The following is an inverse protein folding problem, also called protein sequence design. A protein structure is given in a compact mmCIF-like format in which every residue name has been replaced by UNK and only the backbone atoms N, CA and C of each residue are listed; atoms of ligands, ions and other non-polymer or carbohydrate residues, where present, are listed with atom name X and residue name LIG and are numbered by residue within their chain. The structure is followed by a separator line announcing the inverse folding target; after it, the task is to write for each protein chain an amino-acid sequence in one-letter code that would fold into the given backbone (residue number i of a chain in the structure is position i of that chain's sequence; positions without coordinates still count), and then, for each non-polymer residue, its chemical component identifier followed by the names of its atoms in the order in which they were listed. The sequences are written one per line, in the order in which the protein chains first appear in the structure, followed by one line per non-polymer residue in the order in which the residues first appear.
data_IF_855564682246
#
_entry.id   IF_855564682246
#
_cell.length_a   1.000
_cell.length_b   1.000
_cell.length_c   1.000
_cell.angle_alpha   90.00
_cell.angle_beta   90.00
_cell.angle_gamma   90.00
#
_symmetry.space_group_name_H-M   'P 1'
#
loop_
_entity.id
_entity.type
_entity.pdbx_description
1 polymer ?
#
# COMPACT_ATOMS: atom_id res chain seq x y z
N UNK A 1 33.43 41.21 39.30
CA UNK A 1 32.85 39.64 38.60
C UNK A 1 32.08 39.40 37.88
N UNK A 2 32.47 39.47 36.49
CA UNK A 2 31.33 39.27 35.39
C UNK A 2 31.70 37.68 35.33
N UNK A 3 30.01 37.04 35.41
CA UNK A 3 30.09 35.67 34.73
C UNK A 3 30.19 35.49 33.66
N UNK A 4 31.20 35.31 33.11
CA UNK A 4 30.95 35.05 31.16
C UNK A 4 30.04 33.64 31.16
N UNK A 5 28.39 33.72 30.95
CA UNK A 5 27.88 32.74 30.54
C UNK A 5 28.32 32.30 28.67
N UNK A 6 29.00 31.06 29.02
CA UNK A 6 28.77 29.72 27.85
C UNK A 6 27.68 29.72 27.43
N UNK A 7 27.43 30.28 26.23
CA UNK A 7 27.13 29.38 25.54
C UNK A 7 26.93 28.77 24.55
N UNK A 8 26.66 27.33 25.41
CA UNK A 8 27.02 26.39 24.20
C UNK A 8 25.52 25.93 23.40
N UNK A 9 26.48 26.06 21.94
CA UNK A 9 25.56 26.01 20.49
C UNK A 9 25.26 24.51 20.41
N UNK A 10 24.14 24.28 20.91
CA UNK A 10 24.34 22.57 20.52
C UNK A 10 24.84 22.42 19.62
N UNK A 11 26.14 21.37 19.06
CA UNK A 11 26.66 20.67 18.01
C UNK A 11 25.60 20.32 17.25
N UNK A 12 25.01 20.88 16.14
CA UNK A 12 24.24 20.52 15.17
C UNK A 12 24.92 18.93 14.09
N UNK A 13 24.04 18.16 14.61
CA UNK A 13 24.53 16.73 14.45
C UNK A 13 24.39 16.28 12.79
N UNK A 14 25.13 16.23 12.25
CA UNK A 14 25.40 16.12 10.67
C UNK A 14 23.81 14.80 10.45
N UNK A 15 22.80 15.94 9.44
CA UNK A 15 21.75 14.49 9.07
C UNK A 15 22.53 14.55 7.94
N UNK A 16 22.66 12.78 7.87
CA UNK A 16 23.24 12.12 6.90
C UNK A 16 22.37 11.60 5.83
N UNK A 17 20.86 11.55 5.75
CA UNK A 17 20.32 11.62 4.99
C UNK A 17 18.73 12.32 5.51
N UNK A 18 17.98 11.96 4.15
CA UNK A 18 16.79 12.92 4.59
C UNK A 18 15.63 11.71 5.09
N UNK A 19 14.84 12.08 5.92
CA UNK A 19 13.85 11.35 6.80
C UNK A 19 12.62 11.81 6.33
N UNK A 20 11.92 11.49 5.59
CA UNK A 20 10.53 11.43 4.97
C UNK A 20 9.51 11.34 6.68
N UNK A 21 9.28 12.73 6.76
CA UNK A 21 7.82 13.08 7.73
C UNK A 21 6.84 12.36 7.36
N UNK A 22 6.17 11.37 8.34
CA UNK A 22 4.82 10.81 7.80
C UNK A 22 3.96 11.25 8.65
N UNK A 23 3.14 12.24 8.87
CA UNK A 23 2.14 12.49 9.63
C UNK A 23 0.79 11.04 10.21
N UNK A 24 0.41 11.26 11.20
CA UNK A 24 -0.82 9.76 11.70
C UNK A 24 -1.47 10.09 11.04
N UNK A 25 -2.66 9.14 10.63
CA UNK A 25 -3.66 9.51 10.48
C UNK A 25 -4.73 10.07 11.92
N UNK A 26 -5.63 9.88 11.16
CA UNK A 26 -7.00 10.35 12.55
C UNK A 26 -7.54 8.49 12.53
N UNK A 27 -7.32 7.94 12.09
CA UNK A 27 -7.83 6.00 12.37
C UNK A 27 -6.33 5.36 12.72
N UNK A 28 -6.45 4.16 12.84
CA UNK A 28 -5.91 3.28 13.64
C UNK A 28 -5.92 1.78 12.30
N UNK A 29 -4.78 0.93 11.68
CA UNK A 29 -5.61 -0.30 11.27
C UNK A 29 -5.74 -1.35 12.49
N UNK A 30 -7.07 -1.94 12.75
CA UNK A 30 -6.78 -3.09 13.48
C UNK A 30 -6.21 -4.35 12.86
N UNK A 31 -6.40 -5.13 14.07
CA UNK A 31 -5.96 -6.32 13.78
C UNK A 31 -6.95 -7.51 12.80
N UNK A 32 -6.19 -7.92 12.08
CA UNK A 32 -7.26 -8.69 11.15
C UNK A 32 -8.29 -8.03 10.60
N UNK A 33 -8.22 -6.46 9.69
CA UNK A 33 -9.11 -6.12 9.33
C UNK A 33 -9.33 -6.21 8.17
N UNK A 34 -10.63 -6.03 7.21
CA UNK A 34 -11.17 -6.41 5.79
C UNK A 34 -10.08 -5.26 5.11
N UNK A 35 -9.63 -5.17 4.20
CA UNK A 35 -8.81 -4.45 3.17
C UNK A 35 -8.56 -4.80 1.94
N UNK A 36 -9.24 -3.65 1.43
CA UNK A 36 -9.39 -3.81 -0.02
C UNK A 36 -7.99 -2.76 -0.56
N UNK A 37 -6.88 -3.55 -1.52
CA UNK A 37 -6.12 -3.26 -2.11
C UNK A 37 -6.52 -3.07 -3.70
N UNK A 38 -6.56 -1.89 -4.18
CA UNK A 38 -6.42 -1.27 -5.86
C UNK A 38 -5.37 -0.89 -6.10
N UNK A 39 -4.78 -1.37 -7.20
CA UNK A 39 -4.12 -0.33 -8.22
C UNK A 39 -2.86 -0.92 -8.58
N UNK A 40 -1.84 -0.10 -8.61
CA UNK A 40 -0.27 -0.91 -9.57
C UNK A 40 0.25 -1.91 -8.75
N UNK A 41 1.34 -2.39 -9.26
CA UNK A 41 1.98 -3.72 -9.04
C UNK A 41 2.67 -3.48 -7.30
N UNK A 42 2.88 -2.09 -7.18
CA UNK A 42 2.44 -1.46 -5.83
C UNK A 42 1.79 -2.23 -5.04
N UNK A 43 0.63 -2.16 -4.82
CA UNK A 43 -0.66 -2.39 -4.08
C UNK A 43 -0.53 -4.40 -4.14
N UNK A 44 -0.25 -5.09 -4.86
CA UNK A 44 0.53 -6.50 -4.88
C UNK A 44 1.67 -6.50 -4.01
N UNK A 45 2.49 -5.90 -3.86
CA UNK A 45 3.71 -5.77 -3.13
C UNK A 45 2.96 -6.17 -1.72
N UNK A 46 2.65 -4.67 -1.39
CA UNK A 46 2.38 -4.18 -0.05
C UNK A 46 0.68 -5.44 0.63
N UNK A 47 0.06 -5.70 -0.14
CA UNK A 47 -1.18 -6.41 -0.53
C UNK A 47 -1.16 -7.46 0.28
N UNK A 48 -0.03 -7.82 -0.74
CA UNK A 48 0.40 -9.73 -0.46
C UNK A 48 1.25 -10.27 1.14
N UNK A 49 2.25 -8.38 1.46
CA UNK A 49 2.32 -8.41 3.17
C UNK A 49 1.73 -8.55 3.86
N UNK A 50 0.20 -7.78 3.45
CA UNK A 50 -1.12 -8.46 4.66
C UNK A 50 -1.11 -9.50 5.06
N UNK A 51 -1.67 -9.97 3.62
CA UNK A 51 -2.05 -11.63 3.65
C UNK A 51 -1.16 -12.33 4.31
N UNK A 52 -0.08 -12.36 4.14
CA UNK A 52 0.96 -12.81 4.87
C UNK A 52 1.20 -12.75 6.10
N UNK A 53 1.11 -11.16 7.05
CA UNK A 53 0.32 -10.85 8.20
C UNK A 53 -1.18 -11.21 8.56
N UNK A 54 -1.52 -12.07 7.87
CA UNK A 54 -3.08 -12.84 8.18
C UNK A 54 -4.19 -11.55 8.42
N UNK A 55 -4.10 -10.40 7.81
CA UNK A 55 -5.17 -9.14 7.31
C UNK A 55 -6.04 -9.74 6.16
N UNK A 56 -7.22 -9.69 6.09
CA UNK A 56 -8.39 -10.27 5.32
C UNK A 56 -8.20 -9.56 3.68
N UNK A 57 -7.37 -9.45 3.36
CA UNK A 57 -7.01 -8.45 1.76
C UNK A 57 -7.31 -9.20 0.86
N UNK A 58 -8.16 -8.47 0.39
CA UNK A 58 -8.67 -8.55 -1.32
C UNK A 58 -7.60 -7.90 -1.91
N UNK A 59 -6.45 -8.50 -2.93
CA UNK A 59 -5.35 -7.64 -3.27
C UNK A 59 -5.89 -7.35 -4.98
N UNK A 60 -6.26 -6.16 -5.50
CA UNK A 60 -5.93 -6.66 -7.28
C UNK A 60 -7.40 -7.63 -7.56
N UNK A 61 -8.32 -7.45 -6.89
CA UNK A 61 -8.81 -8.57 -7.73
C UNK A 61 -9.69 -8.51 -9.26
N UNK A 62 -9.24 -7.86 -10.03
CA UNK A 62 -9.57 -7.61 -10.93
C UNK A 62 -8.14 -7.42 -11.98
N UNK A 63 -6.78 -7.98 -11.59
CA UNK A 63 -6.08 -7.35 -12.21
C UNK A 63 -5.42 -6.02 -11.15
N UNK A 64 -4.61 -5.58 -12.00
CA UNK A 64 -3.58 -4.29 -11.71
C UNK A 64 -4.19 -3.24 -11.86
N UNK A 65 -4.17 -2.30 -11.44
CA UNK A 65 -5.17 -1.20 -12.47
C UNK A 65 -3.94 0.23 -11.78
N UNK A 66 -4.23 0.77 -12.82
CA UNK A 66 -2.72 2.46 -13.06
C UNK A 66 -3.50 3.46 -12.38
N UNK A 67 -4.14 4.00 -12.80
CA UNK A 67 -4.99 4.65 -12.78
C UNK A 67 -6.03 5.01 -12.09
N UNK A 68 -6.65 6.58 -11.86
CA UNK A 68 -7.66 6.59 -10.85
C UNK A 68 -9.25 5.95 -11.18
N UNK A 69 -9.54 6.36 -13.03
CA UNK A 69 -10.28 5.78 -13.42
C UNK A 69 -10.88 4.01 -13.35
N UNK A 70 -9.68 3.28 -13.24
CA UNK A 70 -9.44 2.04 -13.25
C UNK A 70 -9.52 1.49 -12.17
N UNK A 71 -9.22 2.38 -10.95
CA UNK A 71 -9.58 2.05 -9.83
C UNK A 71 -10.85 2.54 -8.78
N UNK A 72 -11.84 3.02 -9.66
CA UNK A 72 -13.21 3.11 -9.69
C UNK A 72 -14.31 2.11 -10.17
N UNK A 73 -13.61 1.94 -11.40
CA UNK A 73 -13.75 0.49 -11.86
C UNK A 73 -14.07 -0.62 -10.79
N UNK A 74 -12.58 -0.73 -10.39
CA UNK A 74 -12.54 -1.70 -9.90
C UNK A 74 -13.48 -2.00 -8.41
N UNK A 75 -13.43 -0.51 -8.18
CA UNK A 75 -14.27 -0.44 -6.57
C UNK A 75 -16.16 -0.50 -7.06
N UNK A 76 -16.60 -0.38 -8.30
CA UNK A 76 -18.15 -0.79 -8.70
C UNK A 76 -18.06 -1.90 -8.99
N UNK A 77 -17.29 -3.13 -9.18
CA UNK A 77 -17.16 -4.48 -9.38
C UNK A 77 -17.41 -5.26 -7.84
N UNK A 78 -16.75 -4.45 -6.73
CA UNK A 78 -16.62 -5.22 -5.74
C UNK A 78 -17.65 -4.28 -4.24
N UNK A 79 -18.50 -3.06 -5.04
CA UNK A 79 -19.47 -2.67 -4.54
C UNK A 79 -20.62 -3.50 -3.39
N UNK A 80 -20.45 -4.84 -3.18
CA UNK A 80 -21.53 -5.64 -2.93
C UNK A 80 -20.15 -6.58 -1.38
N UNK A 81 -19.88 -5.85 -1.62
CA UNK A 81 -18.46 -6.48 -0.62
C UNK A 81 -18.79 -4.82 0.83
N UNK A 82 -18.05 -5.49 2.34
CA UNK A 82 -18.13 -4.50 3.23
C UNK A 82 -16.50 -4.29 3.39
N UNK A 83 -15.51 -3.54 3.14
CA UNK A 83 -14.00 -3.34 3.86
C UNK A 83 -14.17 -1.97 4.80
N UNK A 84 -12.89 -2.54 5.87
CA UNK A 84 -12.81 -1.79 7.09
C UNK A 84 -12.07 -0.46 7.05
N UNK A 85 -11.20 -1.13 5.72
CA UNK A 85 -10.08 -0.10 5.02
C UNK A 85 -10.25 -0.29 3.47
N UNK A 86 -9.20 0.31 2.33
CA UNK A 86 -9.04 0.50 1.29
C UNK A 86 -8.00 1.54 1.25
N UNK A 87 -7.27 1.00 0.04
CA UNK A 87 -5.94 0.79 0.01
C UNK A 87 -5.89 1.52 -1.30
N UNK A 88 -5.35 2.63 -1.92
CA UNK A 88 -5.22 2.81 -3.35
C UNK A 88 -3.86 3.11 -3.78
N UNK A 89 -3.28 2.77 -4.69
CA UNK A 89 -1.82 2.90 -5.03
C UNK A 89 -1.43 3.17 -6.29
N UNK A 90 -1.78 4.67 -6.80
CA UNK A 90 -1.99 5.16 -7.74
C UNK A 90 -0.66 5.01 -8.98
N UNK A 91 -0.58 4.44 -9.83
CA UNK A 91 0.25 4.39 -10.69
C UNK A 91 0.59 5.47 -11.85
N UNK A 92 -0.33 5.93 -12.11
CA UNK A 92 -0.64 7.33 -13.73
C UNK A 92 -1.45 7.72 -13.72
N UNK A 93 -1.35 8.75 -14.49
CA UNK A 93 -3.09 9.80 -14.89
C UNK A 93 -3.43 8.84 -16.38
N UNK A 94 -2.57 8.41 -17.32
CA UNK A 94 -2.73 7.72 -18.39
C UNK A 94 -3.99 6.70 -18.07
N UNK A 95 -5.05 7.15 -19.18
CA UNK A 95 -5.76 5.69 -19.37
C UNK A 95 -6.29 5.29 -21.06
N UNK A 96 -6.60 4.57 -21.54
CA UNK A 96 -6.67 3.82 -22.48
C UNK A 96 -8.45 3.66 -22.95
N UNK A 97 -8.78 4.96 -24.17
CA UNK A 97 -10.26 4.81 -24.97
C UNK A 97 -10.10 3.88 -25.58
N UNK A 98 -11.15 2.79 -25.50
CA UNK A 98 -11.22 2.26 -26.42
C UNK A 98 -12.22 3.04 -27.94
N UNK A 99 -11.58 2.75 -29.43
CA UNK A 99 -12.41 3.68 -30.19
C UNK A 99 -13.71 3.37 -30.64
N UNK A 100 -13.81 1.74 -30.56
CA UNK A 100 -15.06 1.50 -31.00
C UNK A 100 -16.52 1.87 -29.65
N UNK A 101 -16.24 1.98 -28.55
CA UNK A 101 -17.16 2.29 -27.60
C UNK A 101 -17.40 3.69 -27.05
N UNK A 102 -16.22 4.46 -27.15
CA UNK A 102 -15.41 5.58 -26.25
C UNK A 102 -15.12 5.51 -24.70
N UNK A 103 -15.37 4.25 -24.13
CA UNK A 103 -14.89 3.65 -23.15
C UNK A 103 -14.14 3.51 -22.83
N UNK A 104 -13.24 4.38 -21.56
CA UNK A 104 -11.92 4.26 -20.87
C UNK A 104 -11.70 2.52 -20.53
N UNK A 105 -11.14 1.45 -20.84
CA UNK A 105 -10.96 0.51 -20.17
C UNK A 105 -9.62 0.26 -19.42
N UNK A 106 -9.98 -0.68 -18.53
CA UNK A 106 -8.80 -1.25 -17.80
C UNK A 106 -7.36 -1.56 -18.00
N UNK A 107 -7.82 -2.33 -18.79
CA UNK A 107 -6.86 -3.69 -19.99
C UNK A 107 -6.85 -3.51 -20.99
N UNK A 108 -5.80 -3.57 -22.22
CA UNK A 108 -6.51 -3.94 -23.56
C UNK A 108 -6.15 -5.44 -24.03
N UNK A 109 -6.28 -5.85 -22.76
CA UNK A 109 -6.55 -7.68 -23.40
C UNK A 109 -5.79 -8.07 -24.45
N UNK A 110 -4.45 -7.20 -24.31
CA UNK A 110 -3.33 -7.96 -25.82
C UNK A 110 -4.10 -7.38 -26.93
N UNK A 111 -5.39 -7.04 -27.04
CA UNK A 111 -5.95 -6.13 -28.65
C UNK A 111 -4.37 -5.52 -29.22
N UNK A 112 -4.80 -5.32 -30.21
CA UNK A 112 -3.93 -4.53 -31.46
C UNK A 112 -4.53 -2.83 -30.87
N UNK A 113 -3.12 -2.06 -30.61
CA UNK A 113 -2.69 -1.00 -30.14
C UNK A 113 -3.66 0.08 -30.97
N UNK A 114 -4.00 0.13 -32.46
CA UNK A 114 -4.94 0.64 -33.04
C UNK A 114 -6.68 0.77 -32.75
N UNK A 115 -6.77 0.16 -31.72
CA UNK A 115 -8.35 0.18 -31.47
C UNK A 115 -8.18 0.91 -29.97
N UNK A 116 -7.26 1.17 -29.79
CA UNK A 116 -7.47 2.48 -28.23
C UNK A 116 -6.57 3.47 -28.84
N UNK A 117 -7.24 4.99 -28.17
CA UNK A 117 -6.60 5.73 -28.01
C UNK A 117 -6.04 6.21 -26.49
N UNK A 118 -4.72 6.85 -26.42
CA UNK A 118 -4.10 7.28 -25.04
C UNK A 118 -4.41 8.50 -24.70
N UNK A 119 -5.19 8.91 -23.83
CA UNK A 119 -5.55 10.00 -22.86
C UNK A 119 -4.83 10.21 -21.51
N UNK A 120 -4.06 11.57 -21.33
CA UNK A 120 -3.66 11.97 -20.03
C UNK A 120 -5.47 12.32 -19.33
N UNK A 121 -5.55 11.82 -17.79
CA UNK A 121 -6.56 12.38 -17.48
C UNK A 121 -6.24 13.79 -16.66
N UNK A 122 -6.56 14.62 -16.46
CA UNK A 122 -6.63 15.75 -15.67
C UNK A 122 -6.74 15.79 -14.24
N UNK A 123 -5.97 16.71 -13.45
CA UNK A 123 -5.87 16.80 -11.89
C UNK A 123 -7.54 16.48 -11.52
N UNK A 124 -8.29 17.11 -12.28
CA UNK A 124 -10.14 17.35 -12.22
C UNK A 124 -11.09 15.51 -12.03
N UNK A 125 -9.98 15.13 -13.33
CA UNK A 125 -10.79 13.96 -13.84
C UNK A 125 -10.28 12.93 -12.62
N UNK A 126 -9.10 13.12 -12.25
CA UNK A 126 -8.51 11.87 -11.32
C UNK A 126 -9.11 12.27 -9.96
N UNK A 127 -9.11 13.31 -9.47
CA UNK A 127 -10.14 13.65 -8.03
C UNK A 127 -11.71 13.30 -8.68
N UNK A 128 -12.00 13.38 -9.42
CA UNK A 128 -13.68 12.93 -9.70
C UNK A 128 -13.51 11.68 -9.20
N UNK A 129 -12.94 10.82 -10.09
CA UNK A 129 -12.92 9.41 -10.42
C UNK A 129 -12.15 8.65 -8.80
N UNK A 130 -11.31 9.43 -7.96
CA UNK A 130 -11.31 8.98 -6.74
C UNK A 130 -12.56 9.47 -5.48
N UNK A 131 -13.08 10.82 -5.62
CA UNK A 131 -14.07 10.92 -4.86
C UNK A 131 -15.60 9.83 -4.86
N UNK A 132 -15.55 9.56 -6.05
CA UNK A 132 -16.83 8.48 -6.60
C UNK A 132 -16.27 7.12 -5.79
N UNK A 133 -15.10 7.11 -6.26
CA UNK A 133 -14.60 5.61 -5.83
C UNK A 133 -15.02 5.38 -3.85
N UNK A 134 -14.58 6.62 -2.95
CA UNK A 134 -14.72 6.91 -2.11
C UNK A 134 -16.07 6.99 -1.46
N UNK A 135 -16.86 7.58 -2.34
CA UNK A 135 -18.43 7.67 -2.09
C UNK A 135 -18.87 6.12 -2.06
N UNK A 136 -18.82 5.49 -3.36
CA UNK A 136 -19.51 4.20 -3.29
C UNK A 136 -18.76 3.28 -1.97
N UNK A 137 -17.56 3.13 -1.73
CA UNK A 137 -17.13 2.56 -0.24
C UNK A 137 -17.78 3.33 1.06
N UNK A 138 -18.12 3.97 0.84
CA UNK A 138 -18.85 4.62 2.13
C UNK A 138 -20.69 4.23 2.16
N UNK A 139 -21.24 3.93 1.20
CA UNK A 139 -22.10 3.84 0.92
C UNK A 139 -22.55 2.38 1.52
N UNK A 140 -21.32 1.27 1.48
CA UNK A 140 -21.20 0.02 1.88
C UNK A 140 -20.83 -0.14 3.46
N UNK A 141 -19.78 0.98 3.83
CA UNK A 141 -19.70 1.24 5.20
C UNK A 141 -19.07 2.30 5.57
N UNK A 142 -20.34 3.40 6.06
CA UNK A 142 -19.95 4.61 6.43
C UNK A 142 -18.65 5.19 6.95
N UNK A 143 -17.88 4.34 7.60
CA UNK A 143 -16.77 4.79 8.81
C UNK A 143 -15.39 3.60 7.75
N UNK A 144 -15.58 3.30 6.38
CA UNK A 144 -14.80 2.60 5.57
C UNK A 144 -12.90 4.11 5.59
N UNK A 145 -12.10 3.83 6.45
CA UNK A 145 -11.08 4.24 6.00
C UNK A 145 -10.08 3.80 4.72
N UNK A 146 -9.59 4.78 4.32
CA UNK A 146 -9.21 5.09 2.82
C UNK A 146 -7.49 5.75 2.91
N UNK A 147 -6.83 4.97 2.56
CA UNK A 147 -5.27 4.99 2.19
C UNK A 147 -5.06 5.50 0.80
N UNK A 148 -4.21 6.28 0.22
CA UNK A 148 -4.21 6.77 -0.95
C UNK A 148 -3.03 6.95 -1.01
N UNK A 149 -2.01 6.28 -1.90
CA UNK A 149 -0.25 6.67 -2.09
C UNK A 149 -0.58 6.37 -3.26
N UNK A 150 0.87 7.46 -3.81
CA UNK A 150 1.39 7.56 -5.22
C UNK A 150 2.25 6.26 -5.21
N UNK A 151 2.23 5.35 -6.83
CA UNK A 151 3.18 4.26 -6.64
C UNK A 151 4.68 4.48 -6.65
N UNK A 152 5.27 3.93 -5.83
CA UNK A 152 7.11 4.51 -6.70
C UNK A 152 7.66 3.82 -7.51
N UNK A 153 6.56 3.24 -8.20
CA UNK A 153 7.02 2.37 -9.61
C UNK A 153 7.33 3.61 -10.66
N UNK A 154 8.15 3.16 -11.66
CA UNK A 154 8.70 4.36 -12.77
C UNK A 154 8.50 4.19 -14.08
N UNK A 155 7.35 4.80 -14.80
CA UNK A 155 7.39 4.30 -15.84
C UNK A 155 8.03 4.64 -16.79
N UNK A 156 8.77 3.95 -17.21
CA UNK A 156 9.53 3.93 -18.59
C UNK A 156 8.34 4.16 -20.19
N UNK A 157 7.94 3.93 -20.42
CA UNK A 157 7.04 4.38 -21.39
C UNK A 157 7.18 5.67 -21.76
N UNK A 158 6.81 6.30 -20.94
CA UNK A 158 6.52 8.17 -21.05
C UNK A 158 7.94 8.87 -20.94
N UNK A 159 8.97 7.98 -20.81
CA UNK A 159 10.19 8.79 -20.43
C UNK A 159 10.12 9.04 -18.98
N UNK A 160 11.37 9.41 -18.98
CA UNK A 160 11.50 9.91 -16.96
C UNK A 160 10.69 11.14 -17.24
N UNK A 161 10.63 12.19 -17.48
CA UNK A 161 10.08 13.25 -17.45
C UNK A 161 8.31 13.20 -17.81
N UNK A 162 8.06 12.77 -18.65
CA UNK A 162 6.46 12.16 -18.61
C UNK A 162 6.24 11.27 -17.57
N UNK A 163 6.82 10.46 -17.30
CA UNK A 163 6.31 9.57 -15.95
C UNK A 163 6.28 10.58 -14.92
N UNK A 164 7.38 11.60 -14.62
CA UNK A 164 7.21 12.83 -12.94
C UNK A 164 6.19 13.82 -13.33
N UNK A 165 6.00 14.08 -14.57
CA UNK A 165 4.69 14.92 -14.90
C UNK A 165 3.46 13.92 -14.55
N UNK A 166 3.30 12.74 -14.65
CA UNK A 166 1.86 12.02 -14.54
C UNK A 166 1.62 11.70 -13.24
N UNK A 167 2.87 11.76 -12.01
CA UNK A 167 2.87 11.60 -11.15
C UNK A 167 2.91 13.45 -10.02
N UNK A 168 3.06 14.01 -10.86
CA UNK A 168 2.68 15.51 -10.25
C UNK A 168 0.93 15.30 -10.60
N UNK A 169 0.19 15.16 -11.32
CA UNK A 169 -1.02 15.20 -11.29
C UNK A 169 -1.76 14.27 -10.59
N UNK A 170 -1.13 13.24 -10.18
CA UNK A 170 -1.80 12.15 -9.41
C UNK A 170 -1.49 12.42 -7.83
N UNK A 171 -0.40 13.99 -7.50
CA UNK A 171 -0.09 14.12 -5.96
C UNK A 171 -0.81 15.20 -6.31
N UNK A 172 -1.36 16.19 -7.04
CA UNK A 172 -2.16 17.22 -6.84
C UNK A 172 -3.62 16.69 -6.44
N UNK A 173 -4.28 15.93 -7.10
CA UNK A 173 -5.49 15.20 -7.19
C UNK A 173 -5.67 14.64 -6.22
N UNK A 174 -4.59 13.76 -5.68
CA UNK A 174 -4.93 12.83 -4.02
C UNK A 174 -4.80 14.16 -3.10
N UNK A 175 -3.76 14.72 -3.11
CA UNK A 175 -3.95 16.36 -2.13
C UNK A 175 -5.49 17.05 -1.91
N UNK A 176 -5.80 17.22 -3.22
CA UNK A 176 -7.31 17.71 -3.33
C UNK A 176 -8.21 16.83 -2.48
N UNK A 177 -8.25 15.84 -3.40
CA UNK A 177 -9.42 15.04 -2.44
C UNK A 177 -8.79 14.20 -1.50
N UNK A 178 -7.70 14.20 -0.23
CA UNK A 178 -7.40 14.33 1.21
C UNK A 178 -8.11 16.11 1.58
N UNK A 179 -8.48 16.91 1.08
CA UNK A 179 -8.53 18.32 2.06
C UNK A 179 -10.05 18.33 1.71
N UNK A 180 -11.16 17.80 1.10
CA UNK A 180 -12.46 17.42 0.35
C UNK A 180 -13.04 16.78 1.17
N UNK A 181 -12.54 14.98 1.96
CA UNK A 181 -13.17 13.67 2.04
C UNK A 181 -12.71 14.10 3.57
N UNK A 182 -11.72 14.84 3.85
CA UNK A 182 -11.78 15.00 5.99
C UNK A 182 -10.78 13.62 6.15
N UNK A 183 -11.52 14.01 7.94
CA UNK A 183 -10.18 13.02 8.39
C UNK A 183 -10.05 11.32 7.87
N UNK A 184 -10.73 10.48 7.66
CA UNK A 184 -11.48 9.33 6.64
C UNK A 184 -10.08 9.00 5.95
N UNK A 185 -9.77 9.83 5.06
CA UNK A 185 -8.61 9.38 3.96
C UNK A 185 -7.11 10.33 4.51
N UNK A 186 -6.60 9.49 3.77
CA UNK A 186 -5.01 9.61 4.13
C UNK A 186 -4.18 9.32 3.15
N UNK A 187 -3.14 10.01 2.94
CA UNK A 187 -2.17 10.08 2.32
C UNK A 187 -0.86 9.33 3.12
N UNK A 188 -0.05 8.01 2.19
CA UNK A 188 0.87 7.68 2.63
C UNK A 188 2.01 7.96 1.52
N UNK A 189 3.15 8.49 2.19
CA UNK A 189 4.11 8.93 1.28
C UNK A 189 5.00 8.13 0.34
N UNK A 190 4.56 6.71 0.18
CA UNK A 190 5.71 5.53 -0.28
C UNK A 190 6.24 6.22 -1.25
N UNK A 191 6.20 7.16 -2.06
CA UNK A 191 7.12 7.61 -3.66
C UNK A 191 7.69 8.20 -3.17
N UNK A 192 7.64 9.33 -1.68
CA UNK A 192 8.37 10.36 -1.16
C UNK A 192 9.55 9.45 -0.98
N UNK A 193 9.32 8.45 -0.36
CA UNK A 193 10.24 7.55 0.71
C UNK A 193 11.67 6.95 -0.16
N UNK A 194 10.58 6.39 -1.16
CA UNK A 194 11.08 6.01 -2.47
C UNK A 194 12.81 6.81 -2.96
N UNK A 195 11.95 8.03 -3.08
CA UNK A 195 12.68 9.27 -4.22
C UNK A 195 13.36 9.78 -3.32
N UNK A 196 13.24 10.08 -2.24
CA UNK A 196 13.82 10.87 -1.15
C UNK A 196 14.80 10.25 -0.16
N UNK A 197 14.13 9.30 0.29
CA UNK A 197 14.65 8.91 1.77
C UNK A 197 15.43 7.91 1.24
N UNK A 198 15.23 6.76 0.65
CA UNK A 198 15.34 5.61 0.06
C UNK A 198 17.12 6.03 -1.01
N UNK A 199 16.56 7.36 -1.88
CA UNK A 199 17.14 7.64 -2.93
C UNK A 199 18.51 6.75 -3.59
N UNK A 200 18.22 5.71 -3.92
CA UNK A 200 19.28 5.01 -4.45
C UNK A 200 18.99 4.04 -5.00
N UNK A 201 20.08 3.57 -6.49
CA UNK A 201 19.46 2.46 -7.30
C UNK A 201 19.78 0.93 -6.96
N UNK A 202 20.48 0.45 -5.67
CA UNK A 202 20.22 -0.36 -4.80
C UNK A 202 18.75 -0.75 -4.17
N UNK A 203 17.65 0.18 -4.04
CA UNK A 203 16.66 -0.42 -3.49
C UNK A 203 15.53 -0.51 -5.06
N UNK A 204 16.29 -1.00 -6.53
CA UNK A 204 15.33 -1.21 -7.39
C UNK A 204 15.80 -2.66 -7.64
N UNK A 205 14.90 -3.30 -7.95
CA UNK A 205 15.54 -4.15 -8.96
C UNK A 205 16.25 -4.38 -10.33
N UNK A 206 16.67 -5.30 -11.04
CA UNK A 206 17.35 -4.93 -12.22
C UNK A 206 17.18 -4.27 -13.35
N UNK A 207 15.66 -4.09 -13.18
CA UNK A 207 14.61 -3.50 -14.28
C UNK A 207 14.69 -1.40 -14.54
N UNK A 208 15.00 -1.14 -12.77
CA UNK A 208 15.19 0.20 -12.48
C UNK A 208 13.98 0.38 -12.50
N UNK A 209 12.88 0.12 -12.30
CA UNK A 209 11.73 0.18 -12.32
C UNK A 209 11.09 0.37 -11.07
N UNK A 210 11.06 -0.90 -10.74
CA UNK A 210 10.21 -1.66 -9.87
C UNK A 210 11.35 -1.25 -8.48
N UNK A 211 10.75 -1.25 -7.27
CA UNK A 211 11.12 -1.21 -5.62
C UNK A 211 11.65 -2.80 -5.78
N UNK A 212 12.57 -3.10 -4.74
CA UNK A 212 13.11 -4.36 -4.52
C UNK A 212 12.50 -4.87 -3.52
N UNK A 213 12.53 -5.94 -2.78
CA UNK A 213 11.87 -6.44 -1.36
C UNK A 213 12.54 -5.33 -0.11
N UNK A 214 13.53 -4.90 -0.47
CA UNK A 214 14.33 -4.15 0.76
C UNK A 214 13.52 -3.21 0.66
N UNK A 215 13.39 -2.32 0.01
CA UNK A 215 12.50 -1.54 0.16
C UNK A 215 11.36 -1.04 0.33
N UNK A 216 10.64 -2.27 -0.17
CA UNK A 216 9.00 -2.64 -0.25
C UNK A 216 8.80 -2.94 1.33
N UNK A 217 9.56 -3.84 2.38
CA UNK A 217 9.90 -4.00 3.76
C UNK A 217 10.06 -2.81 4.63
N UNK A 218 11.34 -1.84 3.82
CA UNK A 218 11.00 -0.75 4.89
C UNK A 218 9.91 0.18 4.82
N UNK A 219 9.44 -0.03 3.42
CA UNK A 219 7.96 1.19 3.31
C UNK A 219 7.00 0.26 4.45
N UNK A 220 6.75 -1.38 4.64
CA UNK A 220 6.14 -1.61 5.20
C UNK A 220 6.25 -0.97 6.93
N UNK A 221 7.36 -1.06 7.10
CA UNK A 221 7.37 -0.93 8.55
C UNK A 221 7.40 0.48 8.68
N UNK A 222 7.51 1.76 7.63
CA UNK A 222 6.86 2.90 7.84
C UNK A 222 5.73 2.86 8.01
N UNK A 223 4.88 2.64 7.32
CA UNK A 223 3.15 1.79 7.27
C UNK A 223 2.81 1.40 8.69
N UNK A 224 3.17 0.38 9.20
CA UNK A 224 3.02 -0.26 10.54
C UNK A 224 3.70 0.68 11.63
N UNK A 225 4.87 1.32 11.39
CA UNK A 225 4.48 2.30 12.51
C UNK A 225 3.58 3.75 12.95
N UNK A 226 3.28 3.66 11.63
CA UNK A 226 2.53 5.42 11.42
C UNK A 226 1.12 4.65 11.48
N UNK A 227 0.53 3.73 10.23
CA UNK A 227 -0.60 3.03 10.61
C UNK A 227 -1.75 2.15 11.49
N UNK A 228 -0.67 1.21 11.88
CA UNK A 228 -1.31 0.30 13.15
C UNK A 228 -1.68 0.64 14.59
N UNK A 229 -2.70 0.41 14.84
CA UNK A 229 -2.98 0.68 16.50
C UNK A 229 -1.90 -0.52 17.25
N UNK A 230 -1.76 -0.32 18.25
CA UNK A 230 -0.79 -0.84 19.11
C UNK A 230 -1.23 -2.16 19.35
N UNK A 231 -2.75 -2.81 19.37
CA UNK A 231 -3.25 -3.91 19.48
C UNK A 231 -2.85 -5.00 18.18
N UNK A 232 -2.82 -4.06 16.87
CA UNK A 232 -2.43 -5.30 15.58
C UNK A 232 -0.73 -4.92 15.57
N UNK A 233 -0.24 -3.89 15.94
CA UNK A 233 1.15 -4.53 16.44
C UNK A 233 1.79 -5.40 17.13
N UNK A 234 0.91 -5.45 18.08
CA UNK A 234 1.37 -6.51 19.35
C UNK A 234 0.76 -7.74 18.63
N UNK A 235 -0.50 -7.89 17.92
CA UNK A 235 -0.53 -9.16 16.86
C UNK A 235 0.69 -9.39 16.02
N UNK A 236 0.94 -8.77 15.16
CA UNK A 236 2.22 -9.33 14.26
C UNK A 236 3.67 -9.68 14.77
N UNK A 237 3.90 -8.76 16.54
CA UNK A 237 4.64 -9.69 17.15
C UNK A 237 4.93 -11.06 17.60
N UNK A 238 3.28 -11.50 18.03
CA UNK A 238 2.79 -12.96 18.27
C UNK A 238 3.06 -13.48 17.27
N UNK A 239 2.55 -13.09 15.85
CA UNK A 239 2.42 -14.25 15.02
C UNK A 239 3.86 -14.18 14.36
N UNK A 240 5.15 -13.26 14.07
CA UNK A 240 5.85 -13.14 13.88
C UNK A 240 6.58 -15.15 13.86
N UNK A 241 6.71 -15.37 15.53
CA UNK A 241 7.32 -16.51 15.38
C UNK A 241 6.67 -17.39 14.87
N UNK A 242 5.47 -17.34 14.53
CA UNK A 242 4.62 -18.90 14.57
C UNK A 242 4.67 -18.71 12.84
N UNK A 243 4.55 -17.37 12.36
CA UNK A 243 4.92 -17.48 10.49
C UNK A 243 6.00 -18.39 10.63
N UNK A 244 7.00 -17.73 11.16
CA UNK A 244 8.52 -18.77 11.32
C UNK A 244 8.81 -19.82 11.12
N UNK A 245 8.01 -20.09 12.46
CA UNK A 245 8.24 -21.58 12.57
C UNK A 245 7.17 -22.28 11.45
N UNK A 246 6.18 -21.93 10.82
CA UNK A 246 5.70 -22.59 9.67
C UNK A 246 6.61 -22.38 8.38
N UNK A 247 6.75 -21.62 7.86
CA UNK A 247 7.64 -21.68 6.50
C UNK A 247 8.97 -22.55 7.36
N UNK A 248 9.18 -22.92 8.32
CA UNK A 248 10.54 -23.46 8.39
C UNK A 248 10.60 -25.23 7.68
N UNK A 249 11.63 -25.32 6.77
CA UNK A 249 11.45 -26.76 5.42
C UNK A 249 13.10 -26.86 6.37
N UNK A 250 12.58 -28.56 7.24
CA UNK A 250 13.83 -29.64 7.64
C UNK A 250 13.94 -30.24 6.78
N UNK A 251 15.56 -30.66 6.92
CA UNK A 251 16.23 -31.28 6.23
C UNK A 251 15.43 -32.82 6.48
N UNK A 252 14.98 -33.27 7.63
CA UNK A 252 13.66 -34.41 7.71
C UNK A 252 12.74 -34.28 8.23
N UNK A 253 11.30 -34.32 7.70
CA UNK A 253 10.41 -33.90 8.06
C UNK A 253 9.46 -34.84 9.02
N UNK A 254 10.01 -36.38 9.07
CA UNK A 254 9.39 -37.18 9.40
C UNK A 254 10.01 -37.86 10.94
N UNK A 255 11.40 -36.49 11.31
CA UNK A 255 12.16 -36.48 12.73
C UNK A 255 10.64 -36.20 13.70
N UNK A 256 11.06 -36.84 14.92
CA UNK A 256 9.99 -36.65 15.99
C UNK A 256 10.15 -35.29 16.69
N UNK A 257 11.16 -34.98 16.59
CA UNK A 257 11.41 -33.80 17.00
C UNK A 257 10.71 -32.68 16.35
N UNK A 258 10.66 -32.72 14.69
CA UNK A 258 10.12 -31.91 13.93
C UNK A 258 8.74 -31.92 14.20
N UNK A 259 8.25 -33.12 14.44
CA UNK A 259 6.61 -33.69 14.49
C UNK A 259 6.05 -32.47 15.76
N UNK A 260 7.18 -32.71 17.05
CA UNK A 260 6.85 -32.48 18.15
C UNK A 260 6.85 -30.86 18.32
N UNK A 261 7.67 -30.32 17.31
CA UNK A 261 7.57 -28.69 17.09
C UNK A 261 6.99 -28.23 16.34
N UNK A 262 6.18 -28.43 15.09
CA UNK A 262 4.88 -28.23 14.13
C UNK A 262 3.77 -28.33 15.19
N UNK A 263 3.84 -29.60 16.26
CA UNK A 263 2.55 -29.54 16.49
C UNK A 263 2.11 -28.81 17.82
N UNK A 264 3.02 -27.88 18.97
CA UNK A 264 3.20 -26.62 19.55
C UNK A 264 2.76 -25.21 18.95
N UNK A 265 3.79 -25.15 17.41
CA UNK A 265 3.72 -24.23 16.65
C UNK A 265 2.27 -24.29 16.46
N UNK A 266 1.79 -24.97 16.15
CA UNK A 266 -0.50 -25.40 15.64
C UNK A 266 -0.54 -24.94 17.11
N UNK A 267 -0.38 -25.44 18.10
CA UNK A 267 -1.05 -25.10 19.35
C UNK A 267 -0.90 -23.89 20.18
N UNK A 268 0.04 -23.36 19.60
CA UNK A 268 0.57 -21.65 19.46
C UNK A 268 -0.62 -20.48 18.62
N UNK A 269 -0.81 -20.93 17.26
CA UNK A 269 -1.66 -20.39 16.75
C UNK A 269 -3.29 -20.77 16.92
N UNK A 270 -4.02 -21.70 17.13
CA UNK A 270 -4.81 -21.90 17.65
C UNK A 270 -5.17 -20.87 18.94
N UNK A 271 -3.73 -20.83 20.13
CA UNK A 271 -4.36 -19.83 21.10
C UNK A 271 -4.58 -17.99 20.55
N UNK A 272 -3.90 -17.97 19.14
CA UNK A 272 -3.59 -16.86 18.61
C UNK A 272 -4.98 -16.57 18.06
N UNK A 273 -5.48 -17.77 17.60
CA UNK A 273 -7.11 -17.54 17.18
C UNK A 273 -7.87 -17.49 17.98
N UNK A 274 -7.99 -17.31 19.15
CA UNK A 274 -9.04 -17.49 20.77
C UNK A 274 -8.81 -16.00 20.70
N UNK A 275 -7.21 -15.44 20.91
CA UNK A 275 -7.25 -14.22 21.45
C UNK A 275 -7.85 -13.25 19.89
N UNK A 276 -7.67 -13.32 19.02
CA UNK A 276 -8.17 -12.45 17.95
C UNK A 276 -9.07 -12.99 16.63
N UNK A 277 -10.33 -13.16 17.35
CA UNK A 277 -11.36 -13.89 17.21
C UNK A 277 -11.63 -13.67 15.17
N UNK A 278 -11.22 -12.43 14.85
CA UNK A 278 -11.23 -12.12 13.39
C UNK A 278 -10.29 -12.83 12.13
N UNK A 279 -9.66 -13.63 13.01
CA UNK A 279 -7.78 -14.53 11.98
C UNK A 279 -8.45 -15.60 11.58
N UNK A 280 -7.92 -15.84 10.61
CA UNK A 280 -8.03 -17.22 10.13
C UNK A 280 -6.51 -17.60 9.42
N UNK A 281 -6.26 -18.61 10.59
CA UNK A 281 -5.01 -18.97 10.37
C UNK A 281 -4.65 -19.96 9.14
N UNK A 282 -5.93 -21.25 8.83
CA UNK A 282 -5.90 -21.75 7.82
C UNK A 282 -4.69 -23.48 7.88
N UNK A 283 -4.06 -23.68 9.08
CA UNK A 283 -2.97 -24.41 9.44
C UNK A 283 -2.72 -25.83 9.02
#
# INVERSE_FOLDING_TARGET
MSILSIFFLPLRSMEFRTIVNIPRPTFELEPCERILFVGSCFADNIGKRFEEEKFRAMVNPFGVMYNPVSVLHTVKKVANHTFDTAVFTLGTNHVYVELATGEIVDNCQKRPQREFEEHELTVEECADALHEAITLLRQANPKVNVIITISPIRYAKYGYHGSQLSKAVLLLATDKVIKEEGERVYYFPAYEIVNDELRDYRFYKADMLHPNEQAVEYIWEQLVATCFSAEAKQFLEEWRPIKEALAHRPFNPEAAAYQDFIKKTKEKAKMLELKYPNIELNL
#
